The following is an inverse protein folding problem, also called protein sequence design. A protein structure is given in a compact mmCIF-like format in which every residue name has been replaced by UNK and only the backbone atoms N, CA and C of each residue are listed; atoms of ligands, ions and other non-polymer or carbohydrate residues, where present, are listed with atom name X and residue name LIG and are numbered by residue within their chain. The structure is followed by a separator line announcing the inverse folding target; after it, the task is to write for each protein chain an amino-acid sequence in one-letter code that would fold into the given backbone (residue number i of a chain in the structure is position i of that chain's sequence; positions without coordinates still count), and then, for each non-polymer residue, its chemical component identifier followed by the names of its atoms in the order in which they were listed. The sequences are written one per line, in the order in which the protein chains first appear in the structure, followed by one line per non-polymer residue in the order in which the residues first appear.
data_IF_260682218365
#
_entry.id   IF_260682218365
#
_cell.length_a   1.000
_cell.length_b   1.000
_cell.length_c   1.000
_cell.angle_alpha   90.00
_cell.angle_beta   90.00
_cell.angle_gamma   90.00
#
_symmetry.space_group_name_H-M   'P 1'
#
loop_
_entity.id
_entity.type
_entity.pdbx_description
1 polymer ?
#
# COMPACT_ATOMS: atom_id res chain seq x y z
N UNK A 1 47.77 11.02 51.15
CA UNK A 1 47.03 9.68 51.39
C UNK A 1 47.34 9.25 50.16
N UNK A 2 47.62 8.22 49.98
CA UNK A 2 47.86 7.00 49.21
C UNK A 2 46.41 6.76 48.55
N UNK A 3 45.90 7.33 46.71
CA UNK A 3 45.09 6.37 45.93
C UNK A 3 46.27 5.61 45.22
N UNK A 4 45.51 4.14 45.20
CA UNK A 4 46.26 3.40 44.25
C UNK A 4 45.42 3.62 42.39
N UNK A 5 46.18 3.62 41.83
CA UNK A 5 45.31 3.06 40.36
C UNK A 5 45.28 1.78 40.00
N UNK A 6 43.82 1.42 39.67
CA UNK A 6 43.13 1.01 38.90
C UNK A 6 43.56 0.57 37.70
N UNK A 7 44.33 -0.10 36.69
CA UNK A 7 44.50 -0.31 35.60
C UNK A 7 43.22 -1.18 35.62
N UNK A 8 42.38 -0.79 34.53
CA UNK A 8 41.24 -1.89 33.50
C UNK A 8 41.75 -2.20 31.95
N UNK A 9 42.40 -2.95 32.05
CA UNK A 9 42.79 -3.51 30.42
C UNK A 9 41.53 -3.37 29.56
N UNK A 10 41.47 -3.11 27.87
CA UNK A 10 40.84 -3.59 27.19
C UNK A 10 40.26 -4.97 26.46
N UNK A 11 39.49 -5.69 27.03
CA UNK A 11 39.36 -6.79 26.40
C UNK A 11 39.18 -6.52 25.06
N UNK A 12 40.19 -6.71 23.76
CA UNK A 12 40.03 -6.45 22.44
C UNK A 12 39.39 -8.31 21.61
N UNK A 13 38.03 -7.85 21.99
CA UNK A 13 37.36 -9.01 20.79
C UNK A 13 37.20 -8.84 19.38
N UNK A 14 38.47 -9.69 18.58
CA UNK A 14 38.52 -9.56 17.29
C UNK A 14 37.66 -10.60 17.19
N UNK A 15 36.50 -9.90 16.08
CA UNK A 15 35.63 -10.72 15.54
C UNK A 15 36.21 -10.46 14.00
N UNK A 16 36.43 -11.93 14.09
CA UNK A 16 36.80 -12.48 12.45
C UNK A 16 35.79 -11.97 11.83
N UNK A 17 35.67 -11.27 10.87
CA UNK A 17 35.15 -11.08 9.30
C UNK A 17 35.22 -12.45 8.40
N UNK A 18 34.14 -13.37 8.73
CA UNK A 18 34.17 -14.64 7.60
C UNK A 18 33.84 -14.20 6.32
N UNK A 19 34.80 -13.69 5.64
CA UNK A 19 34.43 -13.85 3.87
C UNK A 19 33.47 -14.62 3.26
N UNK A 20 32.18 -14.89 2.86
CA UNK A 20 32.15 -16.26 2.09
C UNK A 20 32.90 -16.71 0.93
N UNK A 21 33.68 -17.54 1.35
CA UNK A 21 34.31 -17.93 0.28
C UNK A 21 33.24 -18.75 -0.73
N UNK A 22 32.86 -18.32 -1.73
CA UNK A 22 32.21 -18.88 -3.02
C UNK A 22 32.77 -20.17 -3.35
N UNK A 23 32.32 -21.40 -2.85
CA UNK A 23 32.84 -22.54 -2.60
C UNK A 23 31.91 -23.32 -3.56
N UNK A 24 32.22 -23.82 -4.52
CA UNK A 24 31.99 -25.00 -5.64
C UNK A 24 30.69 -25.81 -5.22
N UNK A 25 29.30 -26.11 -5.74
CA UNK A 25 28.81 -26.89 -5.86
C UNK A 25 28.77 -28.37 -5.52
N UNK A 26 28.91 -28.50 -4.97
CA UNK A 26 28.42 -30.10 -4.22
C UNK A 26 26.85 -30.06 -4.05
N UNK A 27 25.93 -30.83 -4.19
CA UNK A 27 24.58 -31.01 -4.30
C UNK A 27 23.95 -31.78 -3.17
N UNK A 28 24.08 -31.09 -1.76
CA UNK A 28 23.61 -31.85 -0.47
C UNK A 28 22.12 -31.64 -0.86
N UNK A 29 21.49 -32.82 -0.83
CA UNK A 29 20.14 -33.29 -0.55
C UNK A 29 19.39 -32.45 0.39
N UNK A 30 19.59 -31.23 1.06
CA UNK A 30 18.52 -29.87 2.14
C UNK A 30 17.21 -30.61 1.16
N UNK A 31 16.40 -31.19 1.95
CA UNK A 31 15.04 -31.09 1.94
C UNK A 31 14.42 -29.55 1.57
N UNK A 32 13.35 -29.65 0.26
CA UNK A 32 13.33 -28.22 -0.09
C UNK A 32 11.62 -28.64 0.63
N UNK A 33 11.76 -27.59 1.81
CA UNK A 33 10.49 -27.18 2.72
C UNK A 33 9.32 -25.82 1.93
N UNK A 34 8.93 -26.72 1.60
CA UNK A 34 7.76 -25.88 0.54
C UNK A 34 6.39 -25.33 1.65
N UNK A 35 6.44 -25.95 3.10
CA UNK A 35 5.55 -24.98 4.04
C UNK A 35 6.33 -23.79 4.52
N UNK A 36 7.51 -23.61 4.55
CA UNK A 36 8.13 -22.07 4.77
C UNK A 36 8.46 -21.49 3.58
N UNK A 37 7.45 -20.87 3.05
CA UNK A 37 7.45 -19.74 1.86
C UNK A 37 8.64 -19.29 2.04
N UNK A 38 9.49 -19.76 0.98
CA UNK A 38 10.75 -19.12 0.82
C UNK A 38 11.11 -17.60 0.44
N UNK A 39 10.25 -17.04 -0.27
CA UNK A 39 10.41 -15.47 -0.52
C UNK A 39 10.41 -14.79 0.49
N UNK A 40 11.41 -14.39 0.64
CA UNK A 40 11.97 -13.66 2.41
C UNK A 40 11.19 -12.29 2.41
N UNK A 41 10.29 -11.99 1.22
CA UNK A 41 9.81 -10.52 0.85
C UNK A 41 11.23 -9.56 0.14
N UNK A 42 10.54 -8.45 -0.37
CA UNK A 42 11.75 -7.60 -1.22
C UNK A 42 13.01 -6.77 0.33
N UNK A 43 14.14 -6.80 -0.10
CA UNK A 43 14.98 -6.64 0.80
C UNK A 43 14.12 -4.94 1.65
N UNK A 44 14.70 -5.08 3.00
CA UNK A 44 14.30 -3.66 3.55
C UNK A 44 15.53 -2.74 3.41
N UNK A 45 15.36 -2.01 2.91
CA UNK A 45 16.25 -0.45 2.72
C UNK A 45 16.36 0.17 3.78
N UNK A 46 14.85 0.44 4.34
CA UNK A 46 14.87 1.03 6.00
C UNK A 46 13.96 0.70 6.44
N UNK A 47 13.57 0.20 7.61
CA UNK A 47 12.71 0.48 9.05
C UNK A 47 13.05 1.66 10.23
N UNK A 48 11.52 1.94 10.82
CA UNK A 48 11.49 2.96 11.35
C UNK A 48 10.33 2.51 12.45
N UNK A 49 10.08 2.75 13.66
CA UNK A 49 11.07 3.17 14.23
C UNK A 49 12.44 2.34 14.52
N UNK A 50 13.51 2.82 14.73
CA UNK A 50 14.58 1.70 15.45
C UNK A 50 14.53 2.09 16.71
N UNK A 51 15.63 0.46 16.76
CA UNK A 51 15.60 0.44 18.64
C UNK A 51 15.72 1.13 19.60
N UNK A 52 16.35 2.54 19.10
CA UNK A 52 16.70 3.42 20.03
C UNK A 52 15.36 4.86 20.02
N UNK A 53 14.56 4.90 19.11
CA UNK A 53 13.41 5.41 19.06
C UNK A 53 12.01 5.24 19.55
N UNK A 54 11.31 6.40 20.05
CA UNK A 54 10.43 6.31 20.23
C UNK A 54 8.94 5.38 19.40
N UNK A 55 8.65 4.59 20.16
CA UNK A 55 7.78 3.07 19.15
C UNK A 55 6.27 4.17 19.00
N UNK A 56 5.95 3.43 17.43
CA UNK A 56 4.57 3.80 16.98
C UNK A 56 3.84 2.52 17.38
N UNK A 57 2.32 3.23 18.28
CA UNK A 57 1.97 2.16 19.45
C UNK A 57 0.30 2.65 18.92
N UNK A 58 -0.27 2.86 17.66
CA UNK A 58 -0.79 3.57 16.41
C UNK A 58 -0.66 4.18 15.34
N UNK A 59 -1.30 3.51 14.46
CA UNK A 59 -1.52 4.09 12.85
C UNK A 59 -2.59 4.00 12.58
N UNK A 60 -3.69 4.55 12.47
CA UNK A 60 -4.59 5.05 12.05
C UNK A 60 -5.01 5.48 10.35
N UNK A 61 -5.76 4.43 10.12
CA UNK A 61 -6.62 4.70 8.81
C UNK A 61 -5.67 5.02 7.47
N UNK A 62 -4.23 5.42 7.73
CA UNK A 62 -3.96 6.04 6.65
C UNK A 62 -2.53 6.62 7.21
N UNK A 63 -1.48 6.39 5.87
CA UNK A 63 0.07 6.56 6.13
C UNK A 63 0.45 7.29 4.42
N UNK A 64 1.60 7.83 4.39
CA UNK A 64 1.40 8.38 2.99
C UNK A 64 2.71 9.23 3.08
N UNK A 65 3.43 9.12 1.87
CA UNK A 65 4.87 9.66 1.66
C UNK A 65 4.68 11.11 1.34
N UNK A 66 5.34 12.05 1.89
CA UNK A 66 5.46 13.53 1.39
C UNK A 66 6.51 14.02 0.62
N UNK A 67 6.44 14.18 -0.84
CA UNK A 67 7.49 14.54 -1.44
C UNK A 67 8.33 15.96 -1.33
N UNK A 68 9.20 16.13 -1.30
CA UNK A 68 9.86 17.14 -0.74
C UNK A 68 11.35 17.50 -1.81
N UNK A 69 11.96 18.52 -1.38
CA UNK A 69 13.22 18.71 -2.19
C UNK A 69 14.53 18.25 -1.73
N UNK A 70 14.53 17.58 -1.02
CA UNK A 70 16.02 17.05 -0.32
C UNK A 70 15.74 16.08 -0.69
N UNK A 71 14.62 15.07 -1.03
CA UNK A 71 14.69 13.55 -1.33
C UNK A 71 14.83 12.41 -0.09
N UNK A 72 14.68 13.15 0.82
CA UNK A 72 14.32 12.47 2.25
C UNK A 72 12.88 11.50 1.97
N UNK A 73 13.14 10.05 2.62
CA UNK A 73 11.52 9.73 2.77
C UNK A 73 11.15 10.20 3.94
N UNK A 74 9.87 11.09 3.37
CA UNK A 74 9.08 11.60 4.60
C UNK A 74 7.66 11.11 4.67
N UNK A 75 7.11 10.74 5.47
CA UNK A 75 5.86 10.71 5.91
C UNK A 75 4.67 11.28 6.53
N UNK A 76 3.27 11.18 5.87
CA UNK A 76 2.59 11.67 6.94
C UNK A 76 1.45 10.47 7.55
N UNK A 77 1.22 10.43 8.87
CA UNK A 77 0.59 9.38 9.31
C UNK A 77 -0.21 10.06 10.14
N UNK A 78 -1.45 9.07 10.60
CA UNK A 78 -2.02 9.53 11.49
C UNK A 78 -1.85 8.45 12.96
N UNK A 79 -1.69 9.03 13.74
CA UNK A 79 -1.96 8.48 15.58
C UNK A 79 -2.74 9.31 16.42
N UNK A 80 -2.97 8.07 17.18
CA UNK A 80 -4.02 8.84 18.70
C UNK A 80 -5.24 10.32 18.12
N UNK A 81 -5.47 10.19 17.14
CA UNK A 81 -6.66 11.34 16.82
C UNK A 81 -5.86 12.82 16.53
N UNK A 82 -4.17 12.36 16.28
CA UNK A 82 -3.61 13.85 15.74
C UNK A 82 -2.65 13.14 14.18
N UNK A 83 -2.21 13.83 13.27
CA UNK A 83 -1.70 13.75 12.27
C UNK A 83 -0.12 14.36 12.46
N UNK A 84 1.32 13.14 12.02
CA UNK A 84 2.40 13.28 12.53
C UNK A 84 3.56 13.87 11.11
N UNK A 85 4.00 14.19 10.52
CA UNK A 85 5.48 14.34 9.87
C UNK A 85 6.25 13.17 10.68
N UNK A 86 6.86 12.45 9.91
CA UNK A 86 7.83 11.09 10.11
C UNK A 86 8.82 11.35 9.18
N UNK A 87 10.16 12.39 9.04
CA UNK A 87 11.57 11.43 8.06
C UNK A 87 12.12 10.41 8.50
N UNK A 88 11.48 9.71 7.81
CA UNK A 88 11.93 8.40 7.68
C UNK A 88 13.66 7.79 7.68
N UNK A 89 14.60 8.58 6.96
CA UNK A 89 15.71 8.78 6.81
C UNK A 89 16.46 9.33 8.33
N UNK A 90 15.95 10.63 8.68
CA UNK A 90 16.81 10.96 10.14
C UNK A 90 16.27 10.61 11.49
N UNK A 91 14.52 10.13 11.76
CA UNK A 91 14.27 9.14 12.56
C UNK A 91 13.65 10.45 13.63
N UNK A 92 13.28 11.71 12.37
CA UNK A 92 12.25 12.85 13.27
C UNK A 92 11.12 12.84 13.28
N UNK A 93 10.25 13.64 14.39
CA UNK A 93 9.14 13.06 13.82
C UNK A 93 8.18 14.27 14.81
N UNK A 94 7.10 15.07 14.06
CA UNK A 94 6.74 16.41 14.49
C UNK A 94 5.20 16.19 14.24
N UNK A 95 4.20 17.13 15.25
CA UNK A 95 2.97 16.78 14.94
C UNK A 95 2.53 17.36 14.09
N UNK A 96 1.73 18.29 13.29
CA UNK A 96 1.10 18.74 11.85
C UNK A 96 -0.66 18.79 12.34
N UNK A 97 -1.06 19.99 11.80
CA UNK A 97 -2.62 20.16 12.18
C UNK A 97 -3.70 19.10 11.65
N UNK A 98 -4.62 19.24 12.68
CA UNK A 98 -5.67 18.59 12.67
C UNK A 98 -5.32 16.36 12.60
N UNK A 99 -6.63 16.43 12.73
CA UNK A 99 -6.61 15.04 13.13
C UNK A 99 -6.45 13.74 12.60
N UNK A 100 -6.91 13.34 11.12
CA UNK A 100 -6.62 12.32 10.72
C UNK A 100 -5.91 12.63 9.00
N UNK A 101 -5.64 11.72 8.34
CA UNK A 101 -5.48 11.33 7.11
C UNK A 101 -4.72 12.63 6.35
N UNK A 102 -4.24 13.37 6.74
CA UNK A 102 -3.14 14.44 5.99
C UNK A 102 -2.42 13.67 4.65
N UNK A 103 -2.82 14.46 3.24
CA UNK A 103 -2.10 13.97 2.05
C UNK A 103 -1.42 15.06 1.36
N UNK A 104 -0.18 14.71 1.23
CA UNK A 104 0.32 15.78 0.55
C UNK A 104 0.40 15.95 -1.28
N UNK A 105 0.04 17.00 -2.10
CA UNK A 105 0.38 17.03 -3.15
C UNK A 105 1.10 15.95 -4.15
N UNK A 106 1.04 15.58 -4.82
CA UNK A 106 2.22 14.74 -5.57
C UNK A 106 3.62 15.64 -6.16
N UNK A 107 3.75 16.99 -5.97
CA UNK A 107 4.88 17.67 -6.07
C UNK A 107 5.15 17.82 -4.71
N UNK A 108 4.45 18.20 -3.45
CA UNK A 108 4.94 18.49 -2.46
C UNK A 108 4.61 19.67 -1.72
N UNK A 109 3.81 20.39 -2.85
CA UNK A 109 3.69 22.26 -2.23
C UNK A 109 2.26 21.98 -0.85
N UNK A 110 1.31 21.19 -1.37
CA UNK A 110 0.71 21.36 0.07
C UNK A 110 0.05 20.37 0.62
N UNK A 111 -0.27 20.29 1.84
CA UNK A 111 -0.53 19.16 2.43
C UNK A 111 -1.98 19.32 2.97
N UNK A 112 -3.30 18.95 2.32
CA UNK A 112 -4.47 18.56 2.42
C UNK A 112 -5.27 17.98 3.85
N UNK A 113 -6.31 18.15 4.18
CA UNK A 113 -7.00 17.63 5.43
C UNK A 113 -8.46 17.83 5.02
N UNK A 114 -9.14 16.46 5.23
CA UNK A 114 -10.36 16.48 4.86
C UNK A 114 -11.70 16.66 5.82
N UNK A 115 -12.22 17.19 5.24
CA UNK A 115 -13.23 17.84 6.60
C UNK A 115 -14.25 17.27 7.88
N UNK A 116 -13.59 15.77 7.81
CA UNK A 116 -14.06 15.33 8.98
C UNK A 116 -13.35 15.63 9.78
N UNK A 117 -12.15 15.50 9.19
CA UNK A 117 -10.65 15.80 10.45
C UNK A 117 -10.60 17.11 11.04
N UNK A 118 -11.27 17.92 10.39
CA UNK A 118 -11.21 19.31 10.78
C UNK A 118 -12.26 20.30 12.16
N UNK A 119 -11.37 20.84 12.68
CA UNK A 119 -12.91 21.43 13.75
C UNK A 119 -14.33 22.22 13.21
N UNK A 120 -13.76 23.13 11.97
CA UNK A 120 -14.88 23.64 10.86
C UNK A 120 -16.06 23.02 10.30
N UNK A 121 -15.35 21.15 10.03
CA UNK A 121 -16.17 20.47 9.16
C UNK A 121 -15.85 21.14 7.73
N UNK A 122 -14.29 22.06 7.47
CA UNK A 122 -14.26 22.54 6.04
C UNK A 122 -12.85 21.74 5.83
N UNK A 123 -12.75 21.47 4.49
CA UNK A 123 -11.09 21.19 3.80
C UNK A 123 -10.38 22.09 4.06
N UNK A 124 -9.48 21.46 4.71
CA UNK A 124 -7.72 22.21 4.78
C UNK A 124 -6.78 22.32 3.89
N UNK A 125 -6.01 23.19 3.79
CA UNK A 125 -4.78 22.71 2.55
C UNK A 125 -3.46 23.86 3.29
N UNK A 126 -2.40 23.09 3.77
CA UNK A 126 -1.49 23.82 5.01
C UNK A 126 -0.02 23.66 3.10
N UNK A 127 0.53 24.93 3.78
CA UNK A 127 2.05 24.92 3.04
C UNK A 127 2.78 23.72 3.50
N UNK A 128 3.30 22.69 2.86
CA UNK A 128 3.94 21.82 3.28
C UNK A 128 5.46 22.08 3.16
N UNK A 129 6.04 22.79 2.99
CA UNK A 129 7.29 23.27 3.05
C UNK A 129 7.82 23.98 4.54
N UNK A 130 6.32 24.71 5.00
CA UNK A 130 6.63 25.34 6.31
C UNK A 130 6.50 24.02 7.15
N UNK A 131 4.99 23.19 7.20
CA UNK A 131 5.69 21.97 7.46
C UNK A 131 6.41 21.13 8.14
N UNK A 132 7.66 21.19 6.96
CA UNK A 132 9.03 20.24 6.43
C UNK A 132 9.94 21.17 7.47
N UNK A 133 9.62 22.48 7.56
CA UNK A 133 10.73 23.74 7.63
C UNK A 133 10.55 23.13 9.59
N UNK A 134 9.27 22.90 10.04
CA UNK A 134 9.70 22.58 11.73
C UNK A 134 9.93 21.30 11.73
N UNK A 135 9.89 19.89 10.58
CA UNK A 135 10.17 19.16 10.96
C UNK A 135 11.61 18.99 11.15
N UNK A 136 12.27 19.57 10.10
CA UNK A 136 13.54 19.55 10.13
C UNK A 136 14.26 20.85 11.60
N UNK A 137 13.55 21.31 12.18
CA UNK A 137 13.78 22.08 13.28
C UNK A 137 13.74 21.03 14.53
N UNK A 138 12.74 19.66 14.30
CA UNK A 138 12.04 19.11 15.71
C UNK A 138 11.18 19.93 16.21
N UNK A 139 10.29 20.61 15.64
CA UNK A 139 9.40 21.77 16.17
C UNK A 139 7.79 21.09 15.63
N UNK A 140 6.99 20.79 16.91
CA UNK A 140 5.60 21.10 16.54
C UNK A 140 4.87 21.72 15.50
N UNK A 141 4.32 21.70 14.14
CA UNK A 141 3.38 22.59 14.08
C UNK A 141 1.61 21.99 13.65
N UNK A 142 1.70 21.87 14.98
CA UNK A 142 0.11 21.42 14.63
C UNK A 142 -0.65 23.19 15.00
N UNK A 143 -0.49 23.75 15.42
CA UNK A 143 -0.89 25.31 15.46
C UNK A 143 -0.64 25.96 13.85
N UNK A 144 -0.10 25.46 13.20
CA UNK A 144 0.29 26.59 11.79
C UNK A 144 -1.12 26.49 11.10
N UNK A 145 -1.63 27.64 11.05
CA UNK A 145 -3.58 28.34 10.27
C UNK A 145 -2.67 27.60 8.68
N UNK A 146 -3.90 27.26 8.13
CA UNK A 146 -4.40 26.84 6.33
C UNK A 146 -4.16 28.12 6.17
N UNK A 147 -2.76 27.75 4.50
CA UNK A 147 -3.22 28.58 3.69
C UNK A 147 -4.28 28.73 2.31
N UNK A 148 -5.30 27.69 2.70
CA UNK A 148 -6.65 27.90 2.05
C UNK A 148 -7.43 27.09 2.62
N UNK A 149 -8.88 27.28 2.74
CA UNK A 149 -10.03 26.73 3.31
C UNK A 149 -11.24 26.82 2.75
N UNK A 150 -11.67 25.23 2.03
CA UNK A 150 -12.64 25.10 1.60
C UNK A 150 -13.96 24.91 1.78
N UNK A 151 -14.66 25.59 2.43
CA UNK A 151 -16.15 25.62 2.48
C UNK A 151 -17.27 25.05 1.49
N UNK A 152 -18.10 24.22 1.26
CA UNK A 152 -18.80 23.70 0.66
C UNK A 152 -19.59 22.40 0.99
N UNK A 153 -21.03 22.51 0.69
CA UNK A 153 -21.92 21.78 1.89
C UNK A 153 -21.84 20.77 1.19
N UNK A 154 -21.74 20.19 -0.23
CA UNK A 154 -21.66 18.94 -0.27
C UNK A 154 -20.16 18.62 0.22
N UNK A 155 -19.02 18.80 0.65
CA UNK A 155 -17.78 18.62 1.47
C UNK A 155 -17.74 18.30 2.59
N UNK A 156 -18.76 18.41 3.32
CA UNK A 156 -19.03 18.47 4.85
C UNK A 156 -19.04 16.49 5.22
N UNK A 157 -18.28 16.56 5.72
CA UNK A 157 -18.32 15.23 6.85
C UNK A 157 -17.02 14.46 5.46
N UNK A 158 -16.55 14.68 4.82
CA UNK A 158 -16.26 13.56 4.41
C UNK A 158 -14.57 13.07 4.90
N UNK A 159 -14.20 12.37 4.68
CA UNK A 159 -13.30 11.14 5.92
C UNK A 159 -12.36 10.66 5.14
N UNK A 160 -12.19 10.40 3.67
CA UNK A 160 -11.13 10.22 2.85
C UNK A 160 -10.97 10.68 1.49
N UNK A 161 -9.59 11.43 0.99
CA UNK A 161 -8.65 11.90 0.10
C UNK A 161 -7.90 11.25 -0.56
N UNK A 162 -7.65 11.49 -1.92
CA UNK A 162 -6.36 11.10 -2.18
C UNK A 162 -6.07 12.39 -3.53
N UNK A 163 -4.92 12.52 -4.20
CA UNK A 163 -4.60 13.88 -4.82
C UNK A 163 -3.67 13.27 -6.15
N UNK A 164 -3.77 14.47 -7.10
CA UNK A 164 -3.06 14.36 -8.32
C UNK A 164 -3.07 15.57 -9.35
N UNK A 165 -2.32 16.00 -9.95
CA UNK A 165 -1.96 17.07 -10.52
C UNK A 165 -2.55 17.22 -12.05
N UNK A 166 -4.00 17.86 -12.13
CA UNK A 166 -4.77 17.60 -13.92
C UNK A 166 -3.27 18.60 -14.76
N UNK A 167 -2.74 19.44 -14.25
CA UNK A 167 -1.96 20.43 -15.30
C UNK A 167 -1.07 21.03 -14.71
N UNK A 168 -0.12 22.02 -15.23
CA UNK A 168 1.03 23.02 -14.58
C UNK A 168 1.49 23.68 -15.60
N UNK A 169 0.79 24.74 -15.24
CA UNK A 169 2.01 25.76 -16.28
C UNK A 169 2.68 26.79 -15.47
N UNK A 170 3.79 27.62 -16.24
CA UNK A 170 4.58 28.92 -15.61
C UNK A 170 3.04 29.79 -15.08
N UNK A 171 2.17 29.93 -14.61
CA UNK A 171 1.02 30.80 -14.00
C UNK A 171 0.24 29.93 -13.29
N UNK A 172 0.43 28.53 -12.80
CA UNK A 172 -0.94 27.89 -12.48
C UNK A 172 -0.77 26.36 -12.23
N UNK A 173 -1.13 26.08 -11.01
CA UNK A 173 -1.36 24.35 -11.19
C UNK A 173 -2.46 24.39 -10.84
N UNK A 174 -3.33 22.83 -11.48
CA UNK A 174 -4.39 22.37 -10.95
C UNK A 174 -4.50 21.05 -10.46
N UNK A 175 -4.92 20.86 -9.49
CA UNK A 175 -4.95 20.17 -8.48
C UNK A 175 -6.30 19.66 -8.44
N UNK A 176 -6.53 17.73 -8.65
CA UNK A 176 -7.75 17.09 -8.46
C UNK A 176 -7.05 16.54 -7.19
N UNK A 177 -8.24 16.88 -6.12
CA UNK A 177 -8.56 15.69 -4.56
C UNK A 177 -9.97 15.07 -5.55
N UNK A 178 -9.70 13.93 -4.74
CA UNK A 178 -11.15 12.91 -4.59
C UNK A 178 -11.34 12.74 -3.20
N UNK A 179 -12.82 12.53 -2.79
CA UNK A 179 -13.35 13.02 -1.87
C UNK A 179 -13.88 11.74 -1.39
N UNK A 180 -14.45 10.84 -0.09
CA UNK A 180 -15.46 9.90 0.24
C UNK A 180 -16.03 10.67 1.50
N UNK A 181 -17.01 10.00 1.86
CA UNK A 181 -17.77 10.29 3.01
C UNK A 181 -19.17 10.70 3.49
N UNK A 182 -20.00 11.58 2.55
CA UNK A 182 -21.07 11.91 2.90
C UNK A 182 -22.07 10.61 3.59
N UNK A 183 -22.39 11.25 4.92
CA UNK A 183 -23.45 9.72 5.31
C UNK A 183 -24.69 9.63 4.19
N UNK A 184 -25.39 10.55 3.76
CA UNK A 184 -26.19 10.21 3.02
C UNK A 184 -26.01 10.11 1.34
N UNK A 185 -24.92 10.01 0.85
CA UNK A 185 -24.87 9.43 -0.04
C UNK A 185 -23.60 8.38 -1.15
N UNK A 186 -23.87 7.26 -0.75
CA UNK A 186 -22.95 6.93 -1.99
C UNK A 186 -22.19 7.36 -2.96
N UNK A 187 -20.66 7.79 -3.44
CA UNK A 187 -20.26 7.72 -3.73
C UNK A 187 -18.72 8.69 -3.96
N UNK A 188 -17.73 9.06 -4.70
CA UNK A 188 -17.00 9.64 -4.72
C UNK A 188 -17.06 10.98 -5.15
N UNK A 189 -16.43 11.84 -4.97
CA UNK A 189 -16.38 13.68 -5.47
C UNK A 189 -15.27 13.43 -6.16
N UNK A 190 -14.78 14.31 -7.14
CA UNK A 190 -13.69 15.07 -7.53
C UNK A 190 -13.96 16.21 -7.15
N UNK A 191 -13.00 17.24 -7.19
CA UNK A 191 -12.96 18.88 -7.25
C UNK A 191 -11.78 19.18 -7.70
N UNK A 192 -11.59 20.20 -8.63
CA UNK A 192 -10.31 20.43 -9.16
C UNK A 192 -9.96 22.04 -8.45
N UNK A 193 -9.09 22.07 -8.10
CA UNK A 193 -8.48 23.31 -7.82
C UNK A 193 -7.40 24.03 -8.35
N UNK A 194 -7.22 25.20 -8.75
CA UNK A 194 -6.60 26.15 -9.57
C UNK A 194 -5.75 27.15 -8.68
N UNK A 195 -4.34 26.83 -8.41
CA UNK A 195 -3.87 27.21 -7.44
C UNK A 195 -3.18 28.55 -8.67
N UNK A 196 -3.19 29.41 -7.94
CA UNK A 196 -2.44 31.05 -8.76
C UNK A 196 -1.45 31.63 -7.69
N UNK A 197 0.06 31.91 -8.07
CA UNK A 197 1.18 32.48 -6.97
C UNK A 197 0.99 31.82 -5.87
N UNK A 198 1.61 32.54 -5.15
CA UNK A 198 2.05 31.67 -4.04
C UNK A 198 1.97 32.66 -2.47
N UNK A 199 2.39 31.80 -1.34
CA UNK A 199 2.15 32.78 0.20
C UNK A 199 1.30 33.47 -0.04
N UNK A 200 1.04 35.05 0.37
CA UNK A 200 0.37 36.11 0.58
C UNK A 200 -0.49 36.58 -0.93
N UNK A 201 0.11 35.89 -2.12
CA UNK A 201 -0.29 36.32 -3.25
C UNK A 201 -0.99 34.84 -3.72
N UNK A 202 -0.67 34.05 -3.17
CA UNK A 202 -1.81 32.45 -3.69
C UNK A 202 -3.49 33.30 -4.00
N UNK A 203 -4.19 32.45 -4.95
CA UNK A 203 -5.41 32.28 -5.17
C UNK A 203 -5.85 31.11 -5.81
N UNK A 204 -6.63 30.62 -4.95
CA UNK A 204 -7.29 29.38 -4.80
C UNK A 204 -8.62 29.56 -5.75
N UNK A 205 -8.95 28.81 -6.44
CA UNK A 205 -10.22 28.45 -7.08
C UNK A 205 -10.67 27.10 -7.53
N UNK A 206 -11.31 26.82 -6.67
CA UNK A 206 -12.01 25.04 -6.75
C UNK A 206 -13.20 25.38 -7.59
N UNK A 207 -13.73 23.93 -8.44
CA UNK A 207 -14.65 23.77 -9.39
C UNK A 207 -16.03 23.39 -8.20
N UNK A 208 -17.13 23.20 -9.07
CA UNK A 208 -18.25 22.59 -8.44
C UNK A 208 -17.55 21.04 -7.65
N UNK A 209 -18.09 20.70 -7.12
CA UNK A 209 -17.78 18.91 -6.56
C UNK A 209 -18.47 18.21 -7.64
N UNK A 210 -18.07 17.47 -8.62
CA UNK A 210 -18.16 16.24 -9.50
C UNK A 210 -17.74 14.94 -8.77
N UNK A 211 -19.44 14.27 -9.44
CA UNK A 211 -19.47 12.58 -8.92
C UNK A 211 -18.32 12.14 -9.69
N UNK A 212 -17.84 11.38 -9.23
CA UNK A 212 -16.35 10.65 -9.87
C UNK A 212 -17.00 8.81 -10.42
N UNK A 213 -16.62 8.95 -12.07
CA UNK A 213 -17.06 7.70 -12.43
C UNK A 213 -18.58 7.10 -12.06
N UNK A 214 -19.85 7.98 -12.60
CA UNK A 214 -20.94 7.20 -12.26
C UNK A 214 -21.76 6.30 -12.75
N UNK A 215 -20.97 5.77 -13.92
CA UNK A 215 -21.53 4.57 -14.84
C UNK A 215 -20.46 3.47 -13.83
N UNK A 216 -20.01 3.55 -12.58
CA UNK A 216 -19.47 2.33 -12.27
C UNK A 216 -20.80 2.12 -11.35
N UNK A 217 -21.08 0.76 -11.57
CA UNK A 217 -21.82 -0.14 -10.65
C UNK A 217 -21.12 -0.48 -8.92
N UNK A 218 -22.31 0.14 -7.59
CA UNK A 218 -21.86 -0.63 -6.83
C UNK A 218 -20.96 0.09 -5.79
N UNK A 219 -20.64 1.46 -6.02
CA UNK A 219 -19.53 2.15 -5.38
C UNK A 219 -18.21 1.71 -5.48
N UNK A 220 -17.68 2.57 -6.05
CA UNK A 220 -15.75 2.33 -5.73
C UNK A 220 -15.19 1.99 -4.12
N UNK A 221 -14.88 0.99 -4.16
CA UNK A 221 -14.32 1.29 -2.75
C UNK A 221 -13.10 1.32 -2.70
N UNK A 222 -12.64 1.98 -1.80
CA UNK A 222 -11.09 2.58 -1.42
C UNK A 222 -10.84 2.91 -2.81
N UNK A 223 -11.29 4.04 -3.84
CA UNK A 223 -10.51 4.16 -4.89
C UNK A 223 -9.33 5.05 -4.31
N UNK A 224 -7.78 4.89 -5.51
CA UNK A 224 -7.14 5.77 -5.12
C UNK A 224 -7.11 6.91 -6.78
N UNK A 225 -6.54 7.99 -6.60
CA UNK A 225 -6.54 8.41 -7.51
C UNK A 225 -4.65 8.74 -8.11
N UNK A 226 -4.25 8.50 -9.22
CA UNK A 226 -3.12 8.57 -9.91
C UNK A 226 -2.54 10.28 -9.59
N UNK A 227 -1.02 9.78 -9.50
CA UNK A 227 -0.52 11.38 -9.34
C UNK A 227 -0.48 12.22 -10.58
N UNK A 228 -0.88 11.88 -11.43
CA UNK A 228 -1.38 12.90 -12.79
C UNK A 228 -3.02 13.29 -12.86
N UNK A 229 -3.62 12.85 -12.29
CA UNK A 229 -5.01 12.82 -12.24
C UNK A 229 -5.69 12.12 -13.16
N UNK A 230 -5.30 10.83 -13.88
CA UNK A 230 -5.56 10.61 -15.27
C UNK A 230 -6.47 9.35 -14.93
N UNK A 231 -5.93 8.22 -13.84
CA UNK A 231 -6.68 7.37 -13.58
C UNK A 231 -6.94 7.34 -12.30
N UNK A 232 -8.03 6.46 -11.57
CA UNK A 232 -8.17 5.89 -10.56
C UNK A 232 -8.52 4.67 -10.73
N UNK A 233 -7.88 3.80 -9.37
CA UNK A 233 -7.90 2.57 -9.13
C UNK A 233 -8.90 2.17 -7.87
N UNK A 234 -9.81 1.60 -8.34
CA UNK A 234 -10.36 0.69 -7.47
C UNK A 234 -10.73 -0.62 -7.36
N UNK A 235 -11.55 -1.16 -5.96
CA UNK A 235 -12.17 -2.31 -6.46
C UNK A 235 -13.58 -2.14 -7.24
N UNK A 236 -14.25 -3.12 -7.48
CA UNK A 236 -15.34 -3.27 -7.99
C UNK A 236 -15.79 -4.64 -7.62
N UNK A 237 -17.43 -4.57 -7.53
CA UNK A 237 -18.36 -5.87 -6.74
C UNK A 237 -19.69 -5.59 -7.90
N UNK A 238 -19.91 -7.19 -8.38
CA UNK A 238 -21.10 -7.34 -9.31
C UNK A 238 -22.11 -6.96 -8.80
N UNK A 239 -21.90 -7.14 -6.95
CA UNK A 239 -23.09 -7.31 -5.95
C UNK A 239 -23.01 -5.78 -4.91
N UNK A 240 -24.20 -5.18 -4.97
CA UNK A 240 -24.35 -4.29 -4.02
C UNK A 240 -24.25 -4.78 -2.33
N UNK A 241 -23.89 -5.75 -1.86
CA UNK A 241 -24.23 -5.61 -1.25
C UNK A 241 -23.06 -6.62 -0.45
N UNK A 242 -21.74 -6.46 -1.08
CA UNK A 242 -21.30 -7.38 -0.47
C UNK A 242 -19.57 -6.71 -1.35
N UNK A 243 -18.77 -6.29 -0.95
CA UNK A 243 -17.21 -6.15 -1.15
C UNK A 243 -16.47 -7.73 -0.85
N UNK A 244 -17.57 -8.56 -0.94
CA UNK A 244 -16.88 -10.11 -0.64
C UNK A 244 -17.32 -11.02 -1.52
N UNK A 245 -18.57 -10.24 -2.47
CA UNK A 245 -19.12 -11.48 -3.50
C UNK A 245 -17.61 -11.96 -4.44
N UNK A 246 -18.33 -13.48 -5.06
CA UNK A 246 -17.49 -13.82 -6.04
C UNK A 246 -17.58 -12.97 -7.72
N UNK A 247 -16.72 -12.85 -8.34
CA UNK A 247 -16.84 -11.99 -9.53
C UNK A 247 -16.18 -10.27 -8.73
N UNK A 248 -15.82 -9.90 -8.08
CA UNK A 248 -15.20 -8.83 -7.77
C UNK A 248 -13.74 -8.83 -8.38
N UNK A 249 -13.33 -7.51 -8.63
CA UNK A 249 -11.86 -7.34 -8.80
C UNK A 249 -11.61 -5.90 -8.75
N UNK A 250 -9.76 -5.68 -8.67
CA UNK A 250 -9.18 -4.47 -8.92
C UNK A 250 -8.97 -4.13 -9.89
N UNK A 251 -9.43 -2.63 -10.59
CA UNK A 251 -9.53 -2.35 -11.61
C UNK A 251 -9.01 -0.59 -11.60
N UNK A 252 -8.32 -0.60 -13.20
CA UNK A 252 -7.98 0.80 -12.85
C UNK A 252 -9.23 1.48 -14.17
N UNK A 253 -9.59 2.62 -13.57
CA UNK A 253 -10.80 3.32 -14.55
C UNK A 253 -9.52 4.46 -14.82
N UNK A 254 -9.80 5.04 -16.53
CA UNK A 254 -9.07 6.56 -17.08
C UNK A 254 -10.63 7.62 -16.72
N UNK A 255 -10.21 8.50 -15.92
CA UNK A 255 -11.29 9.48 -16.10
C UNK A 255 -10.90 10.20 -17.39
N UNK A 256 -12.13 9.99 -18.50
CA UNK A 256 -11.93 9.94 -19.88
C UNK A 256 -12.01 11.27 -20.15
N UNK A 257 -13.47 12.29 -19.39
CA UNK A 257 -14.08 13.82 -19.36
C UNK A 257 -14.49 14.00 -17.79
N UNK A 258 -14.65 15.24 -17.71
CA UNK A 258 -14.96 15.91 -16.32
C UNK A 258 -16.35 17.19 -16.98
N UNK A 259 -17.14 17.08 -16.75
CA UNK A 259 -18.36 18.46 -16.51
C UNK A 259 -18.60 18.56 -15.29
N UNK A 260 -17.86 19.64 -14.81
CA UNK A 260 -17.87 21.09 -13.53
C UNK A 260 -19.47 20.95 -13.72
N UNK A 261 -20.22 21.75 -14.45
CA UNK A 261 -21.29 22.37 -15.33
C UNK A 261 -22.09 21.48 -14.67
N UNK A 262 -21.77 20.05 -15.06
CA UNK A 262 -23.06 19.30 -14.99
C UNK A 262 -22.69 17.94 -13.44
N UNK A 263 -21.76 18.48 -12.67
CA UNK A 263 -21.69 18.01 -11.30
C UNK A 263 -21.02 16.35 -11.54
N UNK A 264 -20.44 15.87 -12.68
CA UNK A 264 -19.77 14.58 -13.01
C UNK A 264 -18.75 14.56 -14.06
N UNK A 265 -18.32 13.04 -13.71
CA UNK A 265 -16.98 12.50 -14.98
C UNK A 265 -17.99 11.32 -15.87
N UNK A 266 -16.99 11.23 -16.71
CA UNK A 266 -17.10 10.02 -17.77
C UNK A 266 -15.66 9.20 -17.41
N UNK A 267 -15.70 7.83 -16.96
CA UNK A 267 -14.54 6.88 -16.63
C UNK A 267 -14.91 5.76 -17.81
N UNK A 268 -13.74 5.02 -18.39
CA UNK A 268 -13.57 3.73 -18.65
C UNK A 268 -12.73 2.86 -17.89
N UNK A 269 -13.37 1.32 -17.84
CA UNK A 269 -12.51 0.44 -17.36
C UNK A 269 -11.25 0.19 -18.38
N UNK A 270 -9.51 0.13 -17.87
CA UNK A 270 -8.52 0.31 -18.37
C UNK A 270 -7.53 -0.80 -18.70
N UNK A 271 -7.75 -1.55 -17.02
CA UNK A 271 -7.43 -2.67 -16.47
C UNK A 271 -8.45 -3.45 -16.00
N UNK A 272 -8.41 -4.88 -15.73
CA UNK A 272 -9.27 -5.62 -14.40
C UNK A 272 -8.17 -6.42 -14.20
N UNK A 273 -7.61 -6.77 -12.95
CA UNK A 273 -6.54 -7.99 -12.52
C UNK A 273 -7.07 -9.21 -12.12
N UNK A 274 -8.67 -9.29 -12.43
CA UNK A 274 -9.25 -10.86 -11.71
C UNK A 274 -9.37 -11.08 -10.34
N UNK A 275 -8.61 -10.19 -9.70
CA UNK A 275 -8.94 -10.38 -8.36
C UNK A 275 -9.06 -9.12 -7.35
N UNK A 276 -9.61 -9.75 -6.15
CA UNK A 276 -9.95 -8.42 -4.80
C UNK A 276 -8.76 -7.96 -3.96
N UNK A 277 -8.25 -6.86 -3.90
CA UNK A 277 -7.35 -6.49 -3.58
C UNK A 277 -7.49 -5.16 -2.66
N UNK A 278 -7.07 -4.50 -1.49
CA UNK A 278 -7.02 -3.48 -0.78
C UNK A 278 -7.16 -2.47 -1.58
N UNK A 279 -6.50 -1.63 -0.44
CA UNK A 279 -6.05 -0.21 -0.88
C UNK A 279 -5.03 0.01 -1.56
N UNK A 280 -4.64 0.54 -2.90
CA UNK A 280 -4.03 1.05 -3.88
C UNK A 280 -3.11 2.02 -3.93
N UNK A 281 -2.34 2.24 -4.67
CA UNK A 281 -1.82 2.99 -5.03
C UNK A 281 -0.35 3.17 -6.47
N UNK A 282 -0.78 4.33 -7.03
CA UNK A 282 0.26 4.89 -8.41
C UNK A 282 1.38 4.75 -8.33
N UNK A 283 2.16 4.65 -8.80
CA UNK A 283 3.80 5.16 -8.69
C UNK A 283 3.48 6.40 -9.38
N UNK A 284 4.64 7.61 -9.21
CA UNK A 284 4.71 8.77 -9.91
C UNK A 284 4.71 8.57 -11.22
N UNK A 285 5.16 7.70 -12.09
CA UNK A 285 5.36 7.60 -13.54
C UNK A 285 3.98 6.84 -14.01
N UNK A 286 3.14 6.39 -13.58
CA UNK A 286 2.02 5.47 -13.88
C UNK A 286 2.72 4.01 -14.00
N UNK A 287 3.98 3.85 -14.02
CA UNK A 287 4.80 2.48 -14.43
C UNK A 287 4.20 1.37 -13.71
N UNK A 288 3.84 1.60 -12.21
CA UNK A 288 3.46 0.55 -11.36
C UNK A 288 2.10 0.70 -10.36
N UNK A 289 1.74 -0.33 -9.98
CA UNK A 289 0.45 -0.22 -9.21
C UNK A 289 0.94 -0.79 -7.95
N UNK A 290 0.60 -0.42 -6.41
CA UNK A 290 1.01 -1.64 -5.51
C UNK A 290 -0.43 -1.33 -4.47
N UNK A 291 -0.47 -2.40 -3.86
CA UNK A 291 -1.95 -2.80 -3.47
C UNK A 291 -1.88 -4.08 -1.94
N UNK A 292 -2.19 -3.85 -0.86
CA UNK A 292 -2.57 -4.81 -0.33
C UNK A 292 -3.34 -6.10 -0.46
N UNK A 293 -2.85 -7.31 -0.36
CA UNK A 293 -3.88 -8.49 -0.70
C UNK A 293 -4.36 -9.30 1.27
N UNK A 294 -5.04 -9.80 1.55
CA UNK A 294 -5.81 -10.50 2.61
C UNK A 294 -5.92 -11.83 2.47
N UNK A 295 -5.08 -12.52 3.64
CA UNK A 295 -5.59 -13.82 4.06
C UNK A 295 -6.34 -13.80 5.48
N UNK A 296 -7.32 -14.90 5.28
CA UNK A 296 -7.99 -15.23 6.51
C UNK A 296 -9.40 -14.42 6.76
N UNK A 297 -8.89 -13.47 5.64
CA UNK A 297 -9.89 -12.11 5.97
C UNK A 297 -10.25 -12.20 4.24
N UNK A 298 -11.44 -11.73 3.23
CA UNK A 298 -11.83 -11.97 1.77
C UNK A 298 -10.65 -10.27 1.63
N UNK A 299 -11.35 -9.04 2.03
CA UNK A 299 -10.51 -7.79 2.28
C UNK A 299 -10.17 -7.35 3.61
N UNK A 300 -9.34 -5.99 3.41
CA UNK A 300 -8.80 -5.47 4.88
C UNK A 300 -9.07 -4.00 4.11
N UNK A 301 -10.59 -3.58 4.42
CA UNK A 301 -10.25 -2.40 3.91
C UNK A 301 -9.70 -1.12 4.37
N UNK A 302 -10.45 -1.03 5.55
CA UNK A 302 -9.71 -0.54 6.85
C UNK A 302 -8.96 -1.11 8.07
N UNK A 303 -8.07 -0.47 8.36
CA UNK A 303 -7.01 -1.20 9.25
C UNK A 303 -7.02 0.29 10.30
N UNK A 304 -7.69 0.29 11.57
CA UNK A 304 -7.12 1.04 12.60
C UNK A 304 -6.59 0.11 13.99
N UNK A 305 -4.99 0.43 14.32
CA UNK A 305 -4.93 -0.26 15.32
C UNK A 305 -4.41 -1.46 15.04
N UNK A 306 -4.03 -1.95 13.93
CA UNK A 306 -3.35 -3.08 13.59
C UNK A 306 -4.56 -4.35 13.34
N UNK A 307 -4.20 -5.53 12.76
CA UNK A 307 -5.23 -6.63 12.54
C UNK A 307 -6.08 -7.47 13.32
N UNK A 308 -6.85 -8.15 13.22
CA UNK A 308 -7.36 -9.04 13.81
C UNK A 308 -6.98 -10.21 13.43
N UNK A 309 -6.65 -11.41 14.66
CA UNK A 309 -6.09 -12.83 14.14
C UNK A 309 -7.39 -12.96 13.58
N UNK A 310 -7.92 -13.99 12.39
CA UNK A 310 -6.25 -14.90 11.90
C UNK A 310 -5.84 -14.02 11.14
N UNK A 311 -6.30 -12.94 10.64
CA UNK A 311 -6.02 -12.14 9.21
C UNK A 311 -4.30 -11.51 9.15
N UNK A 312 -3.97 -12.33 7.63
CA UNK A 312 -2.67 -11.33 7.50
C UNK A 312 -2.64 -10.86 6.38
N UNK A 313 -1.83 -9.85 6.00
CA UNK A 313 -1.66 -9.13 4.97
C UNK A 313 -0.32 -8.89 4.55
N UNK A 314 -0.74 -8.48 3.12
CA UNK A 314 0.74 -8.55 2.02
C UNK A 314 0.77 -7.66 1.60
N UNK A 315 1.75 -6.67 0.77
CA UNK A 315 2.29 -6.00 -0.28
C UNK A 315 2.56 -6.36 -1.22
N UNK A 316 1.87 -6.32 -2.53
CA UNK A 316 2.08 -6.77 -4.29
C UNK A 316 2.48 -5.51 -4.70
N UNK A 317 2.99 -5.91 -5.75
CA UNK A 317 3.11 -4.93 -6.77
C UNK A 317 3.07 -5.09 -8.15
N UNK A 318 2.51 -4.87 -8.92
CA UNK A 318 2.39 -5.19 -10.68
C UNK A 318 3.03 -4.12 -11.74
N UNK A 319 3.71 -4.42 -12.68
CA UNK A 319 3.65 -3.08 -13.49
C UNK A 319 2.80 -3.14 -14.48
N UNK A 320 2.64 -1.72 -14.89
CA UNK A 320 1.42 -1.00 -15.78
C UNK A 320 2.14 -1.23 -17.06
N UNK A 321 1.23 -1.35 -17.75
CA UNK A 321 1.77 -1.56 -19.58
C UNK A 321 1.19 -0.05 -19.77
N UNK A 322 2.25 1.03 -20.48
CA UNK A 322 1.56 2.01 -20.88
C UNK A 322 1.86 1.97 -22.57
N UNK A 323 1.37 2.96 -22.97
CA UNK A 323 1.50 3.01 -24.83
C UNK A 323 2.24 4.53 -24.59
N UNK A 324 2.87 4.72 -26.34
CA UNK A 324 3.60 6.01 -26.44
C UNK A 324 3.12 7.39 -25.96
N UNK A 325 1.94 7.11 -26.12
CA UNK A 325 1.22 8.56 -25.07
C UNK A 325 1.59 8.95 -23.62
N UNK A 326 2.05 7.19 -22.97
CA UNK A 326 2.12 7.43 -21.58
C UNK A 326 0.68 6.79 -20.90
N UNK A 327 -0.53 6.25 -21.58
CA UNK A 327 -1.81 5.41 -21.24
C UNK A 327 -1.36 4.13 -21.00
N UNK A 328 -1.81 4.11 -19.79
CA UNK A 328 -1.79 2.98 -19.01
C UNK A 328 -3.17 1.80 -20.06
N UNK A 329 -2.47 1.04 -20.80
CA UNK A 329 -3.39 -0.08 -21.52
C UNK A 329 -2.92 -1.64 -21.10
N UNK A 330 -3.29 -1.86 -20.10
CA UNK A 330 -2.52 -2.94 -19.28
C UNK A 330 -1.65 -3.46 -18.03
N UNK A 331 -1.03 -4.53 -17.95
CA UNK A 331 -0.32 -4.71 -16.39
C UNK A 331 0.86 -6.20 -17.23
N UNK A 332 1.69 -5.75 -16.53
CA UNK A 332 2.57 -7.10 -16.63
C UNK A 332 3.44 -7.67 -15.60
N UNK A 333 3.56 -8.85 -14.86
CA UNK A 333 3.95 -9.28 -14.10
C UNK A 333 3.58 -8.67 -12.27
N UNK A 334 3.76 -9.03 -11.70
CA UNK A 334 3.31 -9.15 -10.62
C UNK A 334 4.26 -9.72 -9.08
N UNK A 335 4.84 -9.01 -8.29
CA UNK A 335 5.46 -9.22 -7.17
C UNK A 335 5.16 -9.47 -6.25
N UNK A 336 5.45 -10.57 -4.94
CA UNK A 336 4.73 -10.48 -3.88
C UNK A 336 5.77 -9.77 -3.03
N UNK A 337 5.69 -8.50 -2.55
CA UNK A 337 6.76 -7.79 -1.62
C UNK A 337 6.81 -8.01 0.01
N UNK A 338 5.74 -8.65 0.77
CA UNK A 338 5.75 -9.53 1.69
C UNK A 338 5.33 -10.34 2.15
N UNK A 339 5.98 -11.49 3.24
CA UNK A 339 5.19 -12.33 3.16
C UNK A 339 5.10 -12.76 4.90
N UNK A 340 4.03 -12.56 5.30
CA UNK A 340 3.28 -12.33 6.50
C UNK A 340 2.83 -13.77 7.35
N UNK A 341 3.23 -14.27 8.02
CA UNK A 341 2.91 -16.11 8.38
C UNK A 341 2.01 -15.92 9.50
N UNK A 342 2.58 -14.84 10.51
CA UNK A 342 2.15 -14.54 11.90
C UNK A 342 0.60 -13.98 11.62
N UNK A 343 -0.26 -15.02 12.25
CA UNK A 343 -1.70 -14.57 12.70
C UNK A 343 -2.08 -13.34 13.07
N UNK A 344 -2.71 -12.29 12.73
CA UNK A 344 -2.72 -10.67 13.20
C UNK A 344 -1.70 -10.03 13.32
N UNK A 345 -0.83 -10.18 12.35
CA UNK A 345 0.24 -9.35 11.81
C UNK A 345 0.26 -9.63 10.25
N UNK A 346 0.61 -8.23 9.83
CA UNK A 346 0.63 -8.01 8.43
C UNK A 346 1.35 -6.94 8.01
N UNK A 347 1.16 -6.64 6.33
CA UNK A 347 2.15 -5.28 5.96
C UNK A 347 0.28 -4.65 5.25
N UNK A 348 0.57 -3.21 4.73
CA UNK A 348 -0.72 -2.75 4.93
C UNK A 348 -0.87 -0.93 4.15
N UNK A 349 -1.58 -0.66 3.29
CA UNK A 349 -1.09 1.09 3.19
C UNK A 349 0.51 1.27 2.63
N UNK A 350 0.50 0.12 1.32
CA UNK A 350 1.50 0.91 0.58
C UNK A 350 1.18 1.72 -0.37
N UNK A 351 2.77 2.50 -0.44
CA UNK A 351 2.88 3.90 -1.46
C UNK A 351 4.27 3.97 -2.13
N UNK A 352 4.03 4.55 -3.37
CA UNK A 352 5.36 4.63 -3.39
C UNK A 352 5.65 6.31 -3.33
N UNK A 353 7.45 6.11 -3.12
CA UNK A 353 7.94 7.14 -2.55
C UNK A 353 8.44 7.74 -4.40
N UNK A 354 8.78 9.04 -4.28
CA UNK A 354 9.09 9.82 -5.10
C UNK A 354 9.78 9.12 -6.12
N UNK A 355 11.12 8.46 -5.66
CA UNK A 355 12.37 7.99 -6.00
C UNK A 355 12.02 6.57 -6.60
N UNK A 356 10.79 5.95 -6.79
CA UNK A 356 9.96 4.88 -7.33
C UNK A 356 10.66 3.52 -6.01
N UNK A 357 10.72 4.11 -4.79
CA UNK A 357 10.87 2.98 -3.63
C UNK A 357 9.48 2.90 -3.42
N UNK A 358 9.54 1.72 -2.11
CA UNK A 358 8.11 1.36 -1.81
C UNK A 358 7.90 1.62 -0.26
N UNK A 359 7.23 2.48 0.31
CA UNK A 359 6.68 2.21 1.40
C UNK A 359 5.78 1.40 2.40
N UNK A 360 5.20 1.30 2.99
CA UNK A 360 4.78 0.08 4.09
C UNK A 360 4.10 0.29 5.47
N UNK A 361 3.16 0.29 6.02
CA UNK A 361 3.07 -0.15 7.44
C UNK A 361 3.01 -1.36 7.68
N UNK A 362 3.70 -1.96 8.77
CA UNK A 362 3.50 -3.24 9.33
C UNK A 362 3.63 -3.17 10.87
N UNK A 363 2.08 -3.80 11.26
CA UNK A 363 2.41 -4.42 12.34
C UNK A 363 2.99 -5.80 13.37
N UNK A 364 3.83 -5.36 14.23
CA UNK A 364 4.12 -6.77 14.42
C UNK A 364 3.26 -7.46 15.75
N UNK A 365 2.09 -6.92 15.92
CA UNK A 365 1.22 -7.32 17.16
C UNK A 365 -0.29 -7.61 16.79
N UNK A 366 -1.15 -8.72 17.27
CA UNK A 366 -2.48 -8.59 16.63
C UNK A 366 -3.09 -7.34 17.42
N UNK A 367 -4.42 -6.83 16.77
CA UNK A 367 -4.78 -5.73 17.74
C UNK A 367 -5.73 -6.18 18.61
N UNK A 368 -5.84 -7.34 19.01
CA UNK A 368 -6.71 -7.35 20.32
C UNK A 368 -5.69 -8.22 21.32
N UNK A 369 -4.78 -8.42 21.10
CA UNK A 369 -3.49 -8.91 21.78
C UNK A 369 -2.89 -7.90 23.27
N UNK A 370 -3.20 -8.30 24.28
CA UNK A 370 -2.67 -7.49 25.24
C UNK A 370 -1.24 -7.24 25.63
N UNK A 371 -0.55 -7.20 24.19
CA UNK A 371 0.82 -6.82 24.66
C UNK A 371 1.17 -5.45 24.14
N UNK A 372 2.14 -4.87 24.09
CA UNK A 372 2.19 -3.22 23.60
C UNK A 372 2.49 -3.27 22.70
N UNK A 373 1.35 -2.73 21.37
CA UNK A 373 1.41 -2.06 20.24
C UNK A 373 2.71 -1.84 19.24
N UNK A 374 2.83 -2.57 18.27
CA UNK A 374 4.49 -1.57 17.35
C UNK A 374 3.85 -2.02 16.13
N UNK A 375 4.15 -0.76 15.41
CA UNK A 375 3.75 -0.59 14.36
C UNK A 375 5.37 -0.35 13.35
N UNK A 376 5.63 -0.69 12.56
CA UNK A 376 7.07 -0.03 11.59
C UNK A 376 6.74 0.48 10.27
N UNK A 377 7.09 1.47 9.71
CA UNK A 377 7.67 1.94 8.69
C UNK A 377 8.75 1.28 8.07
N UNK A 378 8.39 0.68 6.70
CA UNK A 378 9.39 0.22 5.82
C UNK A 378 9.45 0.52 4.75
N UNK A 379 10.85 0.65 3.82
CA UNK A 379 10.96 0.87 2.89
C UNK A 379 11.36 -0.08 1.71
N UNK A 380 11.36 -0.48 0.81
CA UNK A 380 12.12 -1.21 -0.24
C UNK A 380 11.99 -0.91 -1.77
N UNK A 381 12.73 -1.35 -2.13
CA UNK A 381 13.08 -0.97 -3.95
C UNK A 381 12.59 -2.36 -4.61
N UNK A 382 11.51 -2.42 -5.09
CA UNK A 382 10.23 -2.97 -5.78
C UNK A 382 10.82 -4.21 -6.79
N UNK A 383 12.23 -3.18 -7.96
CA UNK A 383 12.65 -3.62 -8.77
C UNK A 383 13.63 -4.26 -8.17
N UNK A 384 14.22 -5.00 -7.45
CA UNK A 384 14.86 -5.75 -7.55
C UNK A 384 14.02 -7.45 -7.28
N UNK A 385 12.71 -7.38 -7.40
CA UNK A 385 12.05 -8.12 -6.65
C UNK A 385 11.46 -9.45 -8.06
N UNK A 386 11.20 -10.53 -8.53
CA UNK A 386 11.28 -11.30 -9.04
C UNK A 386 9.61 -11.12 -9.79
N UNK A 387 9.48 -10.65 -11.27
CA UNK A 387 7.93 -9.98 -11.16
C UNK A 387 7.31 -11.54 -12.44
N UNK A 388 6.30 -12.03 -11.74
CA UNK A 388 5.46 -13.67 -11.80
C UNK A 388 4.64 -13.09 -13.06
N UNK A 389 3.89 -14.33 -13.58
CA UNK A 389 2.99 -13.72 -14.43
C UNK A 389 1.75 -14.16 -13.55
N UNK A 390 0.65 -13.44 -13.89
CA UNK A 390 -0.71 -13.05 -13.49
C UNK A 390 -1.25 -14.97 -13.65
N UNK A 391 -1.68 -15.33 -12.65
CA UNK A 391 -2.22 -16.98 -12.64
C UNK A 391 -3.59 -16.56 -12.94
N UNK A 392 -4.33 -15.21 -12.08
CA UNK A 392 -5.67 -14.53 -12.34
C UNK A 392 -6.31 -14.03 -13.09
N UNK A 393 -5.06 -14.21 -14.61
CA UNK A 393 -5.59 -13.47 -15.90
C UNK A 393 -6.13 -14.96 -16.83
N UNK A 394 -5.48 -16.02 -16.73
CA UNK A 394 -5.93 -17.23 -17.47
C UNK A 394 -6.81 -18.19 -16.75
N UNK A 395 -7.84 -18.30 -17.08
CA UNK A 395 -8.91 -19.67 -16.07
C UNK A 395 -8.44 -20.85 -16.06
N UNK A 396 -7.42 -21.10 -16.93
CA UNK A 396 -6.69 -22.68 -16.37
C UNK A 396 -5.49 -22.36 -15.83
N UNK A 397 -4.79 -21.61 -15.94
CA UNK A 397 -3.90 -21.12 -15.01
C UNK A 397 -4.86 -21.19 -13.33
N UNK A 398 -5.54 -20.56 -13.10
CA UNK A 398 -6.45 -20.47 -11.91
C UNK A 398 -6.52 -21.53 -11.33
N UNK A 399 -7.00 -21.99 -12.36
CA UNK A 399 -7.59 -24.25 -12.08
C UNK A 399 -6.29 -24.75 -11.66
N UNK A 400 -5.22 -24.88 -11.99
CA UNK A 400 -4.16 -25.40 -12.26
C UNK A 400 -3.57 -24.93 -10.54
N UNK A 401 -3.35 -22.99 -10.04
CA UNK A 401 -2.78 -22.53 -9.38
C UNK A 401 -3.73 -23.17 -7.75
N UNK A 402 -4.98 -23.25 -8.20
CA UNK A 402 -6.09 -24.16 -6.91
C UNK A 402 -5.44 -25.33 -6.65
N UNK A 403 -5.55 -26.40 -7.65
CA UNK A 403 -4.71 -27.49 -7.70
C UNK A 403 -3.81 -27.55 -7.12
N UNK A 404 -2.33 -26.57 -7.01
CA UNK A 404 -1.32 -26.40 -6.21
C UNK A 404 -1.47 -26.31 -4.76
N UNK A 405 -2.62 -25.32 -4.66
CA UNK A 405 -2.84 -24.64 -3.62
C UNK A 405 -3.23 -25.62 -2.49
N UNK A 406 -4.35 -26.31 -2.87
CA UNK A 406 -4.76 -27.67 -2.37
C UNK A 406 -3.53 -29.10 -1.64
N UNK A 407 -3.01 -29.04 -2.66
CA UNK A 407 -1.80 -29.75 -2.30
C UNK A 407 -0.86 -29.38 -1.53
N UNK A 408 -0.33 -27.81 -1.27
CA UNK A 408 0.18 -27.01 -0.16
C UNK A 408 -0.64 -26.83 1.01
N UNK A 409 -2.04 -27.09 0.81
CA UNK A 409 -2.44 -27.44 2.16
C UNK A 409 -2.64 -28.67 2.88
N UNK A 410 -2.70 -29.38 2.03
CA UNK A 410 -2.19 -30.91 2.86
C UNK A 410 -1.60 -31.37 3.13
N UNK A 411 -0.26 -30.53 2.18
CA UNK A 411 1.08 -30.84 2.94
C UNK A 411 1.54 -30.24 4.38
N UNK A 412 0.79 -29.00 4.66
CA UNK A 412 1.26 -27.86 5.41
C UNK A 412 0.57 -27.96 6.41
N UNK A 413 -0.65 -28.28 6.27
CA UNK A 413 -1.52 -28.57 7.75
C UNK A 413 -1.48 -29.60 8.63
N UNK A 414 -0.78 -30.16 8.77
CA UNK A 414 -0.79 -31.31 9.35
C UNK A 414 -1.69 -32.26 9.46
N UNK A 415 -2.88 -32.23 8.91
CA UNK A 415 -3.97 -33.98 9.10
C UNK A 415 -4.70 -34.34 9.93
N UNK A 416 -5.10 -33.09 10.10
CA UNK A 416 -6.05 -33.03 11.37
C UNK A 416 -7.42 -31.83 10.34
N UNK A 417 -8.54 -32.94 10.04
CA UNK A 417 -9.24 -32.40 9.15
C UNK A 417 -9.76 -30.95 8.82
N UNK A 418 -9.45 -31.42 7.12
CA UNK A 418 -9.97 -30.10 6.37
C UNK A 418 -11.05 -29.62 6.78
N UNK A 419 -11.40 -28.73 7.56
CA UNK A 419 -12.53 -28.41 7.92
C UNK A 419 -12.49 -26.81 8.98
N UNK A 420 -13.10 -26.04 8.01
CA UNK A 420 -12.96 -24.46 8.55
C UNK A 420 -12.04 -23.67 8.00
N UNK A 421 -10.78 -23.88 8.26
CA UNK A 421 -9.39 -23.30 7.31
C UNK A 421 -8.89 -23.50 5.72
N UNK A 422 -10.14 -24.06 5.09
CA UNK A 422 -9.52 -24.19 3.71
C UNK A 422 -8.89 -22.67 3.25
N UNK A 423 -7.98 -23.11 2.37
CA UNK A 423 -7.35 -21.85 1.46
C UNK A 423 -8.67 -21.56 0.37
N UNK A 424 -8.74 -20.39 0.74
CA UNK A 424 -10.18 -19.96 -0.06
C UNK A 424 -9.99 -19.59 -1.42
N UNK A 425 -10.37 -19.66 -2.31
CA UNK A 425 -10.77 -19.68 -4.18
C UNK A 425 -9.63 -18.52 -4.62
N UNK A 426 -10.04 -17.93 -3.82
CA UNK A 426 -9.31 -16.11 -4.05
C UNK A 426 -8.00 -15.94 -3.55
N UNK A 427 -7.71 -17.14 -2.26
CA UNK A 427 -6.44 -16.98 -1.65
C UNK A 427 -5.42 -18.13 -2.49
N UNK A 428 -5.77 -19.41 -3.33
CA UNK A 428 -4.85 -20.31 -4.09
C UNK A 428 -3.74 -19.52 -4.94
N UNK A 429 -4.75 -18.38 -5.46
CA UNK A 429 -2.89 -18.52 -7.09
C UNK A 429 -2.03 -17.00 -6.11
N UNK A 430 -2.45 -17.14 -5.11
CA UNK A 430 -1.42 -15.96 -3.52
C UNK A 430 -0.46 -17.14 -3.17
N UNK A 431 -0.88 -18.28 -2.97
CA UNK A 431 -0.36 -19.43 -2.39
C UNK A 431 0.84 -19.81 -3.65
N UNK A 432 0.43 -20.29 -4.47
CA UNK A 432 1.70 -20.06 -5.64
C UNK A 432 2.53 -19.53 -6.32
N UNK A 433 1.96 -17.72 -6.14
CA UNK A 433 2.55 -16.69 -6.17
C UNK A 433 4.27 -16.68 -4.85
N UNK A 434 3.65 -17.78 -3.79
CA UNK A 434 4.72 -17.54 -2.68
C UNK A 434 5.55 -18.86 -2.51
N UNK A 435 5.38 -19.75 -3.53
CA UNK A 435 6.18 -20.58 -3.65
C UNK A 435 7.88 -20.18 -4.73
N UNK A 436 8.81 -20.75 -4.36
CA UNK A 436 9.83 -20.87 -5.29
C UNK A 436 9.61 -21.65 -6.53
N UNK A 437 10.46 -21.38 -7.82
CA UNK A 437 9.73 -22.71 -8.82
C UNK A 437 10.40 -24.08 -8.35
N UNK A 438 11.32 -24.41 -7.46
CA UNK A 438 11.75 -25.62 -7.07
C UNK A 438 10.88 -26.00 -5.76
N UNK A 439 10.67 -25.11 -4.78
CA UNK A 439 9.16 -25.31 -3.73
C UNK A 439 7.77 -25.62 -4.68
N UNK A 440 7.68 -25.22 -5.71
CA UNK A 440 6.70 -25.48 -6.38
C UNK A 440 6.56 -26.98 -6.93
N UNK A 441 7.65 -27.13 -8.26
CA UNK A 441 8.27 -28.27 -8.37
C UNK A 441 8.40 -29.35 -7.13
N UNK A 442 8.65 -29.62 -6.20
CA UNK A 442 8.75 -30.27 -4.93
C UNK A 442 7.71 -31.28 -4.62
N UNK A 443 6.56 -29.78 -4.20
CA UNK A 443 5.06 -30.10 -3.62
C UNK A 443 4.57 -30.62 -4.62
N UNK A 444 4.23 -30.35 -5.95
CA UNK A 444 3.74 -31.39 -6.89
C UNK A 444 4.15 -32.29 -7.46
N UNK A 445 5.25 -32.83 -7.20
CA UNK A 445 6.28 -34.38 -7.04
C UNK A 445 6.25 -34.86 -6.17
N UNK A 446 5.79 -34.44 -5.09
CA UNK A 446 5.85 -35.51 -3.70
C UNK A 446 3.97 -35.70 -3.47
N UNK A 447 3.32 -35.02 -3.82
CA UNK A 447 2.01 -35.21 -3.19
C UNK A 447 1.15 -34.78 -3.93
N UNK A 448 1.41 -35.01 -5.18
CA UNK A 448 0.09 -35.04 -6.36
C UNK A 448 -0.13 -36.38 -6.45
N UNK A 449 -1.34 -36.56 -6.49
CA UNK A 449 -2.61 -38.11 -6.58
C UNK A 449 -3.50 -37.51 -7.39
N UNK A 450 -3.56 -38.51 -8.83
CA UNK A 450 -4.57 -38.87 -9.42
C UNK A 450 -6.45 -38.10 -9.03
N UNK A 451 -6.54 -37.12 -10.15
CA UNK A 451 -8.06 -36.47 -9.58
C UNK A 451 -7.38 -34.70 -8.83
N UNK A 452 -6.43 -34.51 -9.12
CA UNK A 452 -6.03 -33.38 -8.57
C UNK A 452 -5.56 -32.42 -10.06
N UNK A 453 -5.98 -32.73 -10.78
CA UNK A 453 -5.55 -32.23 -12.05
C UNK A 453 -4.45 -33.04 -12.87
N UNK A 454 -3.90 -32.29 -14.18
CA UNK A 454 -2.83 -32.37 -14.95
C UNK A 454 -1.71 -31.73 -14.20
N UNK A 455 -0.72 -33.10 -13.66
CA UNK A 455 0.37 -33.01 -13.15
C UNK A 455 1.48 -32.51 -13.94
N UNK A 456 1.53 -32.72 -15.27
CA UNK A 456 2.30 -32.00 -15.94
C UNK A 456 2.17 -31.10 -16.46
N UNK A 457 0.86 -30.16 -16.88
CA UNK A 457 0.63 -28.82 -16.55
C UNK A 457 0.57 -27.83 -15.35
N UNK A 458 0.70 -28.68 -14.18
CA UNK A 458 0.94 -28.01 -12.78
C UNK A 458 2.38 -28.31 -12.68
N UNK A 459 3.47 -28.60 -12.95
CA UNK A 459 4.78 -28.81 -13.18
C UNK A 459 4.97 -27.55 -14.09
N UNK A 460 4.55 -27.07 -15.28
CA UNK A 460 4.75 -26.53 -16.32
C UNK A 460 4.50 -24.88 -15.56
N UNK A 461 3.65 -24.78 -14.84
CA UNK A 461 3.20 -23.66 -14.61
C UNK A 461 3.78 -23.35 -13.07
N UNK A 462 4.70 -24.24 -12.72
CA UNK A 462 5.67 -23.77 -11.99
C UNK A 462 6.86 -23.43 -12.18
N UNK A 463 7.31 -24.27 -13.16
CA UNK A 463 8.56 -23.85 -13.95
C UNK A 463 8.39 -22.31 -14.62
N UNK A 464 7.16 -21.86 -15.35
CA UNK A 464 7.14 -20.54 -15.94
C UNK A 464 7.18 -19.29 -14.74
N UNK A 465 7.41 -19.69 -13.65
CA UNK A 465 7.17 -18.55 -12.72
C UNK A 465 8.86 -18.05 -12.56
#
# INVERSE_FOLDING_TARGET
MHYRALLLLPLLTSFAACQPTVGGSDGSDVPVNYCSVETPGARIELERPGPSEEPVDDVNWFARPVPNESGDWIIAFASHSQNYLYNLSQGTRVKIPDRSDAVATPDGRYMTVPSNYTPDEHIRFYDARELIDHLDRGEDADGLPPVFVHDHPDLTKVYYQSTGIVSRDDESTVYRLMFSGTASESGFRIVDYTFKGEGSTLQVTPTEPMKLCPEIPNDLNTPFISKDARYVVSYTSSSEQSAYSTGSSLQVFRIAETFPAEGTTRCEAVVDFGFAAGKADFAYDNSKLTFHISKGSYLTPFINGGLDAPTITDVVVVNLTQDDAGDIVGYSGMARITTSLEQGAGSYFPAFLPDGNLFYVANAVPKKSESDKRFYFKVVDPSAELMMANAFADPEATELASSIAKLWQSACSGGSDIDDEAVKEHEAPWILSSLSPNQCGALVEEHWSEGLGDKDAMLALCASR
#
